data_IF_614367459402
#
_entry.id   IF_614367459402
#
_cell.length_a   1.000
_cell.length_b   1.000
_cell.length_c   1.000
_cell.angle_alpha   90.00
_cell.angle_beta   90.00
_cell.angle_gamma   90.00
#
_symmetry.space_group_name_H-M   'P 1'
#
loop_
_entity.id
_entity.type
_entity.pdbx_description
1 polymer ?
#
# COMPACT_ATOMS: atom_id res chain seq x y z
N UNK A 1 16.98 -12.70 -14.42
CA UNK A 1 17.54 -13.84 -13.86
C UNK A 1 18.79 -13.45 -13.46
N UNK A 2 19.11 -13.03 -12.47
CA UNK A 2 20.56 -12.69 -12.00
C UNK A 2 21.48 -13.21 -11.73
N UNK A 3 21.30 -14.58 -11.33
CA UNK A 3 22.35 -15.29 -10.75
C UNK A 3 22.47 -16.74 -11.37
N UNK A 4 22.84 -17.96 -11.66
CA UNK A 4 22.54 -18.73 -12.52
C UNK A 4 23.96 -19.88 -11.53
N UNK A 5 23.58 -21.04 -10.61
CA UNK A 5 24.18 -22.28 -10.57
C UNK A 5 23.84 -22.99 -9.54
N UNK A 6 24.16 -24.04 -8.85
CA UNK A 6 24.02 -25.04 -8.16
C UNK A 6 23.22 -24.33 -7.25
N UNK A 7 22.16 -24.88 -6.94
CA UNK A 7 21.22 -23.71 -5.58
C UNK A 7 21.36 -24.12 -4.16
N UNK A 8 22.60 -24.79 -3.46
CA UNK A 8 23.27 -24.85 -2.57
C UNK A 8 24.12 -23.47 -2.55
N UNK A 9 25.06 -23.39 -3.46
CA UNK A 9 26.53 -22.23 -4.21
C UNK A 9 25.39 -21.13 -3.81
N UNK A 10 24.19 -20.70 -4.54
CA UNK A 10 24.03 -19.69 -4.50
C UNK A 10 23.17 -19.51 -3.19
N UNK A 11 22.83 -19.93 -2.94
CA UNK A 11 22.57 -19.78 -1.24
C UNK A 11 23.29 -19.66 -0.42
N UNK A 12 24.29 -20.11 -0.77
CA UNK A 12 25.45 -20.19 0.80
C UNK A 12 26.36 -19.19 0.42
N UNK A 13 26.72 -18.59 -1.09
CA UNK A 13 28.13 -18.34 -1.52
C UNK A 13 27.79 -17.28 -2.55
N UNK A 14 26.36 -16.44 -2.76
CA UNK A 14 26.10 -16.07 -3.81
C UNK A 14 27.35 -14.98 -4.23
N UNK A 15 27.34 -14.94 -5.26
CA UNK A 15 28.50 -13.97 -6.56
C UNK A 15 28.16 -12.40 -6.92
N UNK A 16 26.78 -12.51 -6.93
CA UNK A 16 25.87 -11.28 -7.13
C UNK A 16 25.52 -10.69 -5.91
N UNK A 17 25.13 -9.38 -6.47
CA UNK A 17 25.88 -8.12 -4.99
C UNK A 17 23.76 -8.41 -4.65
N UNK A 18 22.92 -8.25 -5.83
CA UNK A 18 21.58 -8.74 -5.60
C UNK A 18 20.97 -9.97 -5.03
N UNK A 19 21.65 -11.14 -5.26
CA UNK A 19 21.46 -12.38 -4.90
C UNK A 19 22.06 -12.02 -3.15
N UNK A 20 23.22 -11.96 -3.19
CA UNK A 20 23.18 -11.71 -1.85
C UNK A 20 22.74 -10.95 -0.72
N UNK A 21 21.86 -9.83 -1.53
CA UNK A 21 21.44 -9.04 -0.43
C UNK A 21 20.19 -9.83 -0.47
N UNK A 22 19.32 -10.54 -1.01
CA UNK A 22 18.06 -11.64 -1.04
C UNK A 22 18.59 -12.35 -0.01
N UNK A 23 19.30 -13.25 -0.36
CA UNK A 23 19.88 -14.43 0.63
C UNK A 23 19.99 -13.70 2.17
N UNK A 24 20.15 -12.56 2.60
CA UNK A 24 21.01 -12.11 3.93
C UNK A 24 19.26 -11.15 4.22
N UNK A 25 18.66 -11.39 3.54
CA UNK A 25 17.22 -10.57 3.89
C UNK A 25 15.95 -12.13 4.16
N UNK A 26 16.91 -13.20 4.07
CA UNK A 26 15.90 -14.38 4.59
C UNK A 26 15.91 -14.62 6.22
N UNK A 27 14.79 -15.15 6.64
CA UNK A 27 14.71 -15.48 8.30
C UNK A 27 15.42 -16.55 8.45
N UNK A 28 16.05 -16.68 9.62
CA UNK A 28 17.44 -17.71 9.99
C UNK A 28 16.12 -19.28 9.77
N UNK A 29 15.07 -18.94 9.98
CA UNK A 29 14.26 -20.28 9.83
C UNK A 29 14.32 -20.66 8.29
N UNK A 30 14.38 -19.66 7.34
CA UNK A 30 14.54 -20.17 5.88
C UNK A 30 15.53 -20.76 5.52
N UNK A 31 16.71 -20.93 6.26
CA UNK A 31 18.04 -21.67 6.03
C UNK A 31 17.76 -22.43 6.74
N UNK A 32 16.92 -23.21 7.17
CA UNK A 32 17.33 -24.58 7.84
C UNK A 32 15.94 -25.17 7.64
N UNK A 33 15.76 -26.57 7.57
CA UNK A 33 14.56 -27.28 7.40
C UNK A 33 14.33 -27.82 8.44
N UNK A 34 12.83 -27.26 8.96
CA UNK A 34 11.51 -27.16 10.10
C UNK A 34 12.21 -27.51 11.61
N UNK A 35 12.11 -26.63 11.82
CA UNK A 35 10.97 -26.72 13.44
C UNK A 35 10.21 -25.23 13.84
N UNK A 36 8.74 -25.50 14.11
CA UNK A 36 8.29 -24.60 14.47
C UNK A 36 8.63 -23.73 16.05
N UNK A 37 8.82 -22.15 15.67
CA UNK A 37 8.58 -21.68 16.92
C UNK A 37 7.70 -20.46 17.03
N UNK A 38 6.48 -21.50 18.18
CA UNK A 38 5.46 -20.19 18.91
C UNK A 38 6.29 -19.26 19.34
N UNK A 39 5.98 -18.01 19.77
CA UNK A 39 6.79 -17.08 20.84
C UNK A 39 5.59 -16.52 20.88
N UNK A 40 5.22 -16.50 22.35
CA UNK A 40 4.21 -16.40 23.25
C UNK A 40 4.95 -14.60 23.67
N UNK A 41 4.05 -13.92 23.58
CA UNK A 41 4.61 -11.98 24.22
C UNK A 41 2.65 -12.09 24.94
N UNK A 42 2.52 -11.52 26.43
CA UNK A 42 1.24 -11.29 26.87
C UNK A 42 1.10 -9.83 26.49
N UNK A 43 -0.35 -9.52 26.82
CA UNK A 43 -1.34 -8.49 25.72
C UNK A 43 -1.15 -7.02 26.84
N UNK A 44 -0.11 -6.24 26.06
CA UNK A 44 -1.12 -4.93 27.41
C UNK A 44 -1.62 -3.99 26.56
N UNK A 45 -2.84 -4.90 27.35
CA UNK A 45 -3.98 -3.82 26.82
C UNK A 45 -3.70 -2.61 27.75
N UNK A 46 -3.55 -1.46 27.10
CA UNK A 46 -4.27 -0.01 27.46
C UNK A 46 -3.02 0.89 27.08
N UNK A 47 -2.78 1.58 25.79
CA UNK A 47 -2.76 2.32 25.08
C UNK A 47 -3.49 3.45 24.44
N UNK A 48 -4.45 3.76 25.23
CA UNK A 48 -5.73 5.15 24.84
C UNK A 48 -4.74 6.43 24.25
N UNK A 49 -5.35 6.92 23.19
CA UNK A 49 -4.79 8.08 22.85
C UNK A 49 -2.56 8.44 22.82
N UNK A 50 -2.88 8.35 21.75
CA UNK A 50 -1.85 9.48 21.19
C UNK A 50 -2.61 10.59 20.70
N UNK A 51 -2.90 11.52 21.81
CA UNK A 51 -3.05 13.07 21.02
C UNK A 51 -1.84 13.47 21.05
N UNK A 52 -1.62 13.99 19.59
CA UNK A 52 -0.62 14.64 18.66
C UNK A 52 -1.06 15.09 17.43
N UNK A 53 -1.12 16.26 17.31
CA UNK A 53 -1.93 16.65 16.02
C UNK A 53 -3.25 17.06 15.41
N UNK A 54 -4.09 18.34 15.25
CA UNK A 54 -5.02 18.18 14.89
C UNK A 54 -5.02 17.41 13.48
N UNK A 55 -5.44 16.23 13.73
CA UNK A 55 -6.13 15.11 12.31
C UNK A 55 -6.86 16.07 11.34
N UNK A 56 -6.74 16.40 10.11
CA UNK A 56 -7.39 17.61 9.71
C UNK A 56 -8.35 16.55 8.51
N UNK A 57 -8.77 15.88 9.31
CA UNK A 57 -9.86 15.12 8.60
C UNK A 57 -9.50 13.54 8.76
N UNK A 58 -10.99 13.13 8.39
CA UNK A 58 -10.81 11.04 8.44
C UNK A 58 -12.00 10.56 7.35
N UNK A 59 -11.38 9.48 6.99
CA UNK A 59 -12.87 8.92 5.95
C UNK A 59 -13.56 7.91 7.30
N UNK A 60 -15.21 8.33 6.54
CA UNK A 60 -15.87 7.51 7.30
C UNK A 60 -16.53 6.99 6.18
N UNK A 61 -17.06 5.38 6.68
CA UNK A 61 -17.63 4.38 5.49
C UNK A 61 -18.68 4.20 6.69
N UNK A 62 -20.01 3.97 6.44
CA UNK A 62 -21.36 3.71 6.86
C UNK A 62 -21.72 2.91 6.03
N UNK A 63 -22.01 1.59 6.76
CA UNK A 63 -23.00 0.89 5.81
C UNK A 63 -22.65 0.47 4.24
N UNK A 64 -21.62 0.07 4.17
CA UNK A 64 -21.01 0.37 3.29
C UNK A 64 -21.60 -1.20 2.65
N UNK A 65 -22.63 -1.62 1.62
CA UNK A 65 -22.68 -2.80 0.90
C UNK A 65 -22.06 -3.10 -0.66
N UNK A 66 -22.15 -4.39 -0.77
CA UNK A 66 -21.65 -4.74 -2.05
C UNK A 66 -22.40 -5.91 -2.53
N UNK A 67 -22.88 -5.85 -3.75
CA UNK A 67 -23.44 -7.85 -4.42
C UNK A 67 -22.72 -7.83 -5.45
N UNK A 68 -22.63 -8.86 -6.20
CA UNK A 68 -21.94 -9.67 -7.39
C UNK A 68 -23.05 -10.85 -7.76
N UNK A 69 -23.91 -10.55 -8.26
CA UNK A 69 -25.36 -11.53 -8.85
C UNK A 69 -25.86 -11.97 -7.06
N UNK A 70 -26.55 -12.62 -6.82
CA UNK A 70 -26.77 -13.09 -5.34
C UNK A 70 -25.52 -13.58 -4.53
N UNK A 71 -24.82 -13.43 -4.31
CA UNK A 71 -23.61 -13.02 -4.09
C UNK A 71 -23.30 -12.10 -3.24
N UNK A 72 -23.54 -12.03 -1.67
CA UNK A 72 -22.88 -10.89 -0.84
C UNK A 72 -21.39 -10.29 -1.11
N UNK A 73 -20.72 -9.51 -1.12
CA UNK A 73 -19.29 -9.82 -1.14
C UNK A 73 -18.76 -8.77 0.09
N UNK A 74 -19.69 -7.42 0.33
CA UNK A 74 -19.61 -6.84 1.53
C UNK A 74 -21.05 -6.29 1.99
N UNK A 75 -21.04 -6.77 3.21
CA UNK A 75 -22.04 -6.40 4.30
C UNK A 75 -21.90 -5.51 5.27
N UNK A 76 -22.85 -4.33 4.94
CA UNK A 76 -23.16 -3.14 6.48
C UNK A 76 -21.66 -2.70 6.85
N UNK A 77 -20.51 -2.62 6.25
CA UNK A 77 -19.18 -2.26 6.26
C UNK A 77 -18.85 -0.85 6.66
N UNK A 78 -19.00 -0.70 8.24
CA UNK A 78 -18.92 0.43 9.34
C UNK A 78 -16.94 0.79 9.29
N UNK A 79 -16.24 2.19 8.60
CA UNK A 79 -14.74 2.38 9.08
C UNK A 79 -15.04 3.64 9.18
N UNK A 80 -13.60 3.71 10.12
CA UNK A 80 -12.88 5.33 10.26
C UNK A 80 -11.84 5.07 10.32
N UNK A 81 -11.12 6.32 9.76
CA UNK A 81 -9.91 6.16 9.40
C UNK A 81 -9.50 6.97 9.85
N UNK A 82 -8.26 8.12 10.63
CA UNK A 82 -7.97 9.74 10.81
C UNK A 82 -6.96 9.83 9.65
N UNK A 83 -6.55 10.46 9.08
CA UNK A 83 -5.13 11.69 8.58
C UNK A 83 -4.18 11.16 9.33
N UNK A 84 -3.25 10.00 8.64
CA UNK A 84 -2.27 9.83 9.15
C UNK A 84 -2.21 8.60 10.03
N UNK A 85 -3.13 7.80 10.08
CA UNK A 85 -3.81 6.86 10.57
C UNK A 85 -3.39 5.93 9.48
N UNK A 86 -2.40 4.33 9.85
CA UNK A 86 -2.98 3.34 9.23
C UNK A 86 -3.57 2.37 9.67
N UNK A 87 -4.88 1.49 8.94
CA UNK A 87 -5.36 0.89 9.43
C UNK A 87 -4.91 -0.21 7.66
N UNK A 88 -4.67 -1.73 8.31
CA UNK A 88 -4.86 -2.77 7.69
C UNK A 88 -5.72 -3.42 7.59
N UNK A 89 -6.13 -4.19 6.53
CA UNK A 89 -7.29 -5.35 6.26
C UNK A 89 -7.00 -6.77 5.82
N UNK A 90 -6.81 -7.29 6.53
CA UNK A 90 -6.45 -8.76 6.74
C UNK A 90 -7.38 -10.06 6.24
N UNK A 91 -7.50 -11.11 5.95
CA UNK A 91 -8.46 -11.59 5.10
C UNK A 91 -7.87 -12.94 4.57
N UNK A 92 -8.36 -13.80 3.81
CA UNK A 92 -8.58 -14.99 2.88
C UNK A 92 -8.77 -14.75 1.22
N UNK A 93 -7.95 -14.85 0.58
CA UNK A 93 -8.47 -14.71 -0.98
C UNK A 93 -9.40 -14.66 -1.50
N UNK A 94 -9.94 -13.30 -2.07
CA UNK A 94 -11.38 -13.88 -2.84
C UNK A 94 -12.30 -13.24 -1.62
N UNK A 95 -12.31 -12.86 -0.42
CA UNK A 95 -13.08 -12.48 0.42
C UNK A 95 -13.95 -11.13 0.42
N UNK A 96 -13.41 -10.28 -0.43
CA UNK A 96 -13.54 -9.14 -0.82
C UNK A 96 -12.84 -7.77 -0.50
N UNK A 97 -12.17 -8.04 -0.40
CA UNK A 97 -10.51 -7.07 0.16
C UNK A 97 -10.22 -6.37 -1.08
N UNK A 98 -10.31 -6.69 -2.30
CA UNK A 98 -10.07 -5.69 -3.12
C UNK A 98 -11.47 -5.31 -3.64
N UNK A 99 -12.73 -5.83 -3.62
CA UNK A 99 -13.79 -5.07 -4.45
C UNK A 99 -14.17 -3.96 -2.90
N UNK A 100 -13.49 -4.15 -1.83
CA UNK A 100 -13.20 -2.48 -0.93
C UNK A 100 -12.62 -1.58 -1.13
N UNK A 101 -11.31 -2.48 -1.38
CA UNK A 101 -10.45 -1.01 -2.15
C UNK A 101 -10.83 -0.28 -3.48
N UNK A 102 -11.58 -1.16 -4.33
CA UNK A 102 -12.12 -0.52 -5.33
C UNK A 102 -13.56 0.61 -5.34
N UNK A 103 -13.96 0.49 -4.37
CA UNK A 103 -15.50 0.82 -3.52
C UNK A 103 -14.67 2.48 -3.23
N UNK A 104 -13.81 1.71 -1.65
CA UNK A 104 -13.12 3.23 -1.17
C UNK A 104 -12.55 4.02 -2.16
N UNK A 105 -11.94 3.67 -3.28
CA UNK A 105 -11.35 4.62 -4.35
C UNK A 105 -12.22 5.31 -5.93
N UNK A 106 -13.61 4.63 -5.40
CA UNK A 106 -14.55 5.01 -6.96
C UNK A 106 -14.43 4.46 -7.70
N UNK A 107 -13.60 3.25 -7.88
CA UNK A 107 -13.67 2.63 -9.13
C UNK A 107 -14.47 1.57 -9.74
N UNK A 108 -15.59 1.41 -8.61
CA UNK A 108 -16.61 0.74 -8.31
C UNK A 108 -17.68 1.39 -7.88
N UNK A 109 -18.52 1.66 -8.30
CA UNK A 109 -20.21 2.09 -7.54
C UNK A 109 -20.38 1.37 -6.56
N UNK A 110 -20.59 1.92 -5.42
CA UNK A 110 -21.59 2.16 -4.28
C UNK A 110 -23.19 1.50 -4.44
N UNK A 111 -22.82 0.27 -4.18
CA UNK A 111 -24.84 0.59 -4.32
C UNK A 111 -25.92 0.63 -2.96
N UNK A 112 -25.27 -0.02 -1.51
CA UNK A 112 -25.58 1.25 -0.67
C UNK A 112 -24.35 1.14 0.19
N UNK A 113 -24.79 2.76 1.04
CA UNK A 113 -24.15 2.85 2.27
C UNK A 113 -23.21 4.23 1.22
N UNK A 114 -22.35 5.18 2.78
CA UNK A 114 -22.29 6.34 2.22
C UNK A 114 -20.56 6.28 2.96
N UNK A 115 -19.89 6.78 1.38
CA UNK A 115 -18.38 6.86 1.59
C UNK A 115 -17.82 8.45 1.62
N UNK A 116 -17.14 9.08 2.74
CA UNK A 116 -16.57 10.79 2.88
C UNK A 116 -15.70 10.57 3.53
N UNK A 117 -14.68 11.98 3.21
CA UNK A 117 -13.88 12.34 4.40
C UNK A 117 -14.81 13.57 5.01
N UNK A 118 -14.03 13.69 6.00
CA UNK A 118 -15.00 14.10 7.29
C UNK A 118 -13.93 15.52 7.63
N UNK A 119 -14.20 16.81 7.39
CA UNK A 119 -13.46 17.77 8.19
C UNK A 119 -14.53 18.16 9.66
N UNK A 120 -14.00 18.07 10.70
CA UNK A 120 -15.11 18.83 11.78
C UNK A 120 -16.10 17.67 11.83
N UNK A 121 -17.42 18.73 11.59
CA UNK A 121 -18.41 18.16 11.62
C UNK A 121 -18.56 17.97 10.10
N UNK A 122 -18.11 18.91 8.83
CA UNK A 122 -18.23 18.51 7.60
C UNK A 122 -17.59 17.72 6.94
N UNK A 123 -18.89 17.41 5.60
CA UNK A 123 -18.21 16.71 4.13
C UNK A 123 -17.32 17.56 3.72
N UNK A 124 -16.51 16.87 3.35
CA UNK A 124 -15.20 17.55 2.16
C UNK A 124 -14.65 16.44 1.05
N UNK A 125 -14.36 16.81 0.11
CA UNK A 125 -14.17 16.13 -0.87
C UNK A 125 -12.80 15.16 -0.88
N UNK A 126 -13.42 13.69 -0.62
CA UNK A 126 -12.63 12.78 -0.23
C UNK A 126 -11.84 12.35 -1.71
N UNK A 127 -10.35 12.10 -1.90
CA UNK A 127 -9.74 12.74 -2.90
C UNK A 127 -8.60 11.05 -2.51
N UNK A 128 -8.95 9.58 -2.82
CA UNK A 128 -8.65 8.83 -2.91
C UNK A 128 -7.81 8.35 -4.24
N UNK A 129 -6.81 7.64 -3.95
CA UNK A 129 -5.42 7.03 -4.60
C UNK A 129 -5.54 5.22 -4.94
N UNK A 130 -5.66 4.89 -5.18
CA UNK A 130 -5.58 3.19 -5.32
C UNK A 130 -4.21 3.27 -6.17
N UNK A 131 -3.08 2.07 -5.33
CA UNK A 131 -1.92 1.15 -5.42
C UNK A 131 -2.45 0.16 -5.65
N UNK A 132 -2.31 -0.45 -6.76
CA UNK A 132 -2.73 -1.89 -7.10
C UNK A 132 -1.44 -2.63 -7.15
N UNK A 133 -2.33 -4.07 -6.52
CA UNK A 133 -1.16 -5.17 -7.11
C UNK A 133 -0.15 -5.48 -7.78
N UNK A 134 -0.96 -4.93 -8.87
CA UNK A 134 0.34 -5.31 -10.13
C UNK A 134 0.59 -3.93 -10.89
N UNK A 135 1.84 -3.28 -10.85
CA UNK A 135 2.49 -2.12 -10.48
C UNK A 135 2.52 -2.03 -12.55
N UNK A 136 3.03 -3.05 -13.01
CA UNK A 136 3.07 -2.55 -14.58
C UNK A 136 1.74 -2.68 -15.31
N UNK A 137 0.89 -3.22 -14.69
CA UNK A 137 -0.33 -3.30 -15.24
C UNK A 137 -1.25 -1.51 -14.90
N UNK A 138 -0.42 -0.73 -13.53
CA UNK A 138 -1.27 0.30 -13.39
C UNK A 138 -0.41 1.47 -14.18
N UNK A 139 1.14 1.07 -14.88
CA UNK A 139 1.33 2.52 -15.27
C UNK A 139 1.53 1.89 -17.15
N UNK A 140 1.17 3.33 -17.83
CA UNK A 140 1.66 2.63 -19.43
C UNK A 140 2.80 2.55 -19.65
N UNK A 141 3.15 1.23 -20.29
CA UNK A 141 4.18 0.92 -20.92
C UNK A 141 4.89 2.05 -21.66
N UNK A 142 4.78 2.41 -22.57
CA UNK A 142 5.12 3.64 -23.36
C UNK A 142 5.56 4.58 -22.81
N UNK A 143 5.39 5.14 -21.69
CA UNK A 143 5.66 6.08 -20.97
C UNK A 143 7.30 6.28 -20.47
N UNK A 144 8.03 7.28 -20.39
CA UNK A 144 8.64 7.64 -19.11
C UNK A 144 8.35 7.44 -18.15
N UNK A 145 9.20 7.13 -17.15
CA UNK A 145 9.57 7.55 -15.30
C UNK A 145 8.84 9.42 -15.57
N UNK A 146 9.57 9.82 -16.32
CA UNK A 146 8.83 11.32 -16.08
C UNK A 146 7.64 11.72 -16.30
N UNK A 147 7.14 11.04 -17.55
CA UNK A 147 5.81 11.55 -18.29
C UNK A 147 4.62 10.74 -17.66
N UNK A 148 4.87 9.62 -16.80
CA UNK A 148 4.34 8.62 -15.67
C UNK A 148 3.77 9.48 -14.55
N UNK A 149 4.72 10.33 -14.17
CA UNK A 149 4.76 11.67 -13.22
C UNK A 149 4.03 13.11 -13.08
N UNK A 150 4.06 13.20 -14.40
CA UNK A 150 4.09 14.62 -14.51
C UNK A 150 2.47 14.30 -15.30
N UNK A 151 2.15 13.56 -15.88
CA UNK A 151 0.39 13.36 -15.99
C UNK A 151 -0.08 14.09 -15.22
N UNK A 152 -0.22 13.46 -14.22
CA UNK A 152 -1.47 13.36 -12.78
C UNK A 152 -1.26 15.15 -12.49
N UNK A 153 0.57 15.51 -12.59
CA UNK A 153 0.67 16.69 -12.55
C UNK A 153 -0.42 17.71 -13.01
N UNK A 154 0.00 17.69 -14.11
CA UNK A 154 -0.19 18.56 -15.26
C UNK A 154 -1.98 18.48 -15.08
N UNK A 155 -2.68 17.87 -15.11
CA UNK A 155 -4.01 17.82 -14.80
C UNK A 155 -4.46 18.58 -13.22
N UNK A 156 -3.81 18.55 -12.25
CA UNK A 156 -3.90 18.33 -11.11
C UNK A 156 -3.55 20.56 -10.94
N UNK A 157 -2.64 20.55 -11.53
CA UNK A 157 -1.83 22.37 -12.11
C UNK A 157 -2.62 22.61 -13.38
N UNK A 158 -3.35 21.97 -14.20
CA UNK A 158 -4.11 22.63 -15.46
C UNK A 158 -3.06 22.99 -16.50
N UNK A 159 -2.01 22.79 -15.99
CA UNK A 159 -0.70 22.42 -16.99
C UNK A 159 0.32 23.88 -17.02
N UNK A 160 -0.12 24.66 -15.79
CA UNK A 160 0.56 25.54 -15.65
C UNK A 160 1.49 26.21 -14.12
N UNK A 161 1.73 24.33 -13.06
CA UNK A 161 2.14 24.69 -12.15
C UNK A 161 3.74 24.18 -12.47
N UNK A 162 4.48 23.98 -11.14
CA UNK A 162 5.92 23.70 -11.11
C UNK A 162 5.96 22.18 -10.94
N UNK A 163 5.29 21.61 -11.85
CA UNK A 163 5.22 20.01 -11.95
C UNK A 163 6.48 19.76 -12.46
N UNK A 164 7.43 20.00 -12.68
CA UNK A 164 8.94 19.65 -13.38
C UNK A 164 9.50 19.36 -11.49
N UNK A 165 9.86 20.46 -10.64
CA UNK A 165 9.95 20.04 -9.43
C UNK A 165 9.45 19.35 -8.83
N UNK A 166 8.10 18.94 -9.12
CA UNK A 166 7.42 18.22 -8.24
C UNK A 166 7.89 16.64 -8.25
N UNK A 167 7.91 16.48 -10.01
CA UNK A 167 8.70 15.26 -10.35
C UNK A 167 9.83 14.91 -9.60
N UNK A 168 10.65 15.67 -9.51
CA UNK A 168 11.91 15.34 -8.58
C UNK A 168 11.57 15.01 -7.07
N UNK A 169 10.10 15.82 -6.30
CA UNK A 169 9.82 15.60 -4.96
C UNK A 169 9.58 14.47 -4.53
N UNK A 170 8.63 13.87 -5.94
CA UNK A 170 8.00 12.77 -5.83
C UNK A 170 8.71 11.61 -5.81
N UNK A 171 9.72 12.01 -6.50
CA UNK A 171 10.90 10.66 -6.71
C UNK A 171 11.44 10.21 -5.56
N UNK A 172 12.25 11.27 -5.06
CA UNK A 172 12.62 11.27 -4.03
C UNK A 172 12.03 10.85 -2.95
N UNK A 173 10.58 11.40 -2.61
CA UNK A 173 9.81 10.62 -1.58
C UNK A 173 9.03 8.88 -1.70
N UNK A 174 9.85 8.86 -2.50
CA UNK A 174 9.56 7.39 -2.56
C UNK A 174 10.72 6.25 -3.10
N UNK A 175 11.74 7.18 -2.97
CA UNK A 175 13.13 6.78 -2.84
C UNK A 175 13.77 6.34 -4.15
N UNK A 176 13.37 6.85 -5.32
CA UNK A 176 13.76 6.35 -6.74
C UNK A 176 15.14 7.26 -6.70
N UNK A 177 15.58 6.70 -8.19
CA UNK A 177 16.96 8.22 -8.79
C UNK A 177 16.16 9.38 -9.31
N UNK A 178 16.50 10.47 -8.64
CA UNK A 178 16.26 11.31 -9.49
C UNK A 178 17.06 11.58 -10.81
N UNK A 179 18.01 10.98 -11.25
CA UNK A 179 19.01 11.48 -12.73
C UNK A 179 18.07 11.27 -14.05
N UNK A 180 18.88 11.75 -14.21
CA UNK A 180 18.12 12.06 -15.75
C UNK A 180 18.16 10.81 -16.86
N UNK A 181 18.75 9.75 -16.73
CA UNK A 181 18.76 8.79 -17.41
C UNK A 181 17.74 7.48 -16.71
N UNK A 182 17.64 8.09 -15.09
CA UNK A 182 16.67 7.19 -14.80
C UNK A 182 14.70 7.62 -15.53
N UNK A 183 14.63 9.20 -15.17
CA UNK A 183 13.59 9.57 -15.80
C UNK A 183 13.10 9.55 -17.00
N UNK A 184 14.02 9.11 -18.18
CA UNK A 184 13.76 9.37 -19.10
C UNK A 184 13.71 7.72 -19.14
N UNK A 185 13.75 6.59 -18.44
CA UNK A 185 13.41 5.14 -18.97
C UNK A 185 12.04 4.79 -18.69
N UNK A 186 12.06 3.69 -19.46
CA UNK A 186 10.67 3.54 -19.82
C UNK A 186 9.97 2.83 -18.61
N UNK A 187 8.74 2.81 -18.42
CA UNK A 187 7.84 2.11 -16.83
C UNK A 187 8.21 0.91 -17.30
N UNK A 188 8.08 -0.02 -18.97
CA UNK A 188 8.16 -0.84 -19.14
C UNK A 188 9.74 -1.92 -18.65
N UNK A 189 10.64 -0.78 -18.26
CA UNK A 189 11.88 -1.62 -17.83
C UNK A 189 11.76 -1.56 -16.56
N UNK A 190 11.34 -1.12 -16.21
CA UNK A 190 11.81 -0.76 -14.53
C UNK A 190 11.55 -2.17 -13.78
N UNK A 191 12.18 -2.72 -12.70
CA UNK A 191 12.43 -4.17 -11.80
C UNK A 191 10.34 -3.31 -11.12
N UNK A 192 10.35 -4.65 -10.59
CA UNK A 192 8.46 -4.60 -10.07
C UNK A 192 8.89 -3.79 -8.40
N UNK A 193 9.77 -3.39 -7.97
CA UNK A 193 10.00 -2.83 -6.68
C UNK A 193 10.55 -0.94 -7.58
N UNK A 194 11.29 -1.19 -7.98
CA UNK A 194 10.66 0.37 -8.73
C UNK A 194 9.93 1.11 -9.60
N UNK A 195 8.70 0.20 -10.10
CA UNK A 195 7.48 0.22 -10.73
C UNK A 195 6.08 0.63 -9.81
N UNK A 196 6.57 -0.31 -8.43
CA UNK A 196 5.97 -0.34 -7.66
C UNK A 196 5.66 1.16 -6.96
N UNK A 197 6.87 1.52 -6.18
CA UNK A 197 6.76 2.85 -5.90
C UNK A 197 7.73 3.73 -6.93
N UNK A 198 7.01 3.77 -8.44
CA UNK A 198 6.59 5.07 -9.04
C UNK A 198 4.85 5.00 -8.99
N UNK A 199 4.33 3.93 -8.71
CA UNK A 199 2.52 3.61 -8.92
C UNK A 199 2.38 4.46 -7.58
N UNK A 200 3.32 4.07 -6.77
CA UNK A 200 2.97 4.85 -5.29
C UNK A 200 3.09 6.42 -5.52
N UNK A 201 4.08 6.48 -5.75
CA UNK A 201 4.57 8.42 -6.27
C UNK A 201 4.10 8.85 -7.45
N UNK A 202 3.18 8.28 -8.74
CA UNK A 202 2.13 8.88 -9.53
C UNK A 202 0.82 8.95 -8.68
N UNK A 203 0.45 8.20 -7.99
CA UNK A 203 -0.71 8.28 -6.66
C UNK A 203 -0.88 9.35 -6.30
N UNK A 204 0.39 9.64 -5.42
CA UNK A 204 0.56 11.06 -4.86
C UNK A 204 0.48 12.26 -5.62
N UNK A 205 1.22 12.34 -6.90
CA UNK A 205 0.85 13.78 -7.67
C UNK A 205 -0.50 13.66 -7.74
N UNK A 206 -1.79 13.13 -7.47
CA UNK A 206 -2.87 13.59 -7.60
C UNK A 206 -3.88 14.49 -6.29
N UNK A 207 -2.27 14.58 -4.92
CA UNK A 207 -2.75 14.98 -3.61
C UNK A 207 -3.64 14.39 -2.97
N UNK A 208 -3.62 13.06 -2.78
CA UNK A 208 -5.09 11.85 -2.35
C UNK A 208 -4.52 12.76 0.00
N UNK A 209 -6.08 12.34 -0.20
CA UNK A 209 -6.34 12.21 1.83
C UNK A 209 -6.57 10.81 2.23
N UNK A 210 -6.69 9.52 1.26
CA UNK A 210 -6.60 8.77 1.48
C UNK A 210 -5.87 7.70 0.30
N UNK A 211 -4.83 7.33 0.66
CA UNK A 211 -4.17 6.21 0.16
C UNK A 211 -4.92 4.99 0.61
N UNK A 212 -4.90 3.76 -0.98
CA UNK A 212 -5.53 2.83 -0.70
C UNK A 212 -4.65 1.59 -1.29
N UNK A 213 -3.96 1.11 -0.84
CA UNK A 213 -3.12 -0.14 -1.34
C UNK A 213 -3.45 -1.56 -1.10
N UNK A 214 -3.69 -2.22 -2.27
CA UNK A 214 -4.15 -3.47 -2.08
C UNK A 214 -3.40 -4.49 -2.77
N UNK A 215 -2.73 -4.96 -1.68
CA UNK A 215 -1.92 -6.04 -1.99
C UNK A 215 -0.59 -5.54 -2.31
N UNK A 216 0.22 -4.39 -1.92
CA UNK A 216 1.41 -3.64 -2.29
C UNK A 216 2.76 -4.36 -2.82
N UNK A 217 2.55 -5.34 -2.18
CA UNK A 217 3.82 -5.75 -2.18
C UNK A 217 4.33 -7.69 -2.90
N UNK A 218 2.77 -7.84 -2.89
CA UNK A 218 2.09 -9.71 -2.90
C UNK A 218 3.02 -9.96 -4.59
N UNK A 219 3.96 -8.96 -5.35
CA UNK A 219 4.49 -9.38 -7.23
C UNK A 219 6.16 -8.86 -6.63
N UNK A 220 5.91 -8.87 -5.27
CA UNK A 220 7.48 -8.31 -5.09
C UNK A 220 8.49 -9.67 -4.41
N UNK A 221 9.63 -9.27 -4.72
CA UNK A 221 10.71 -9.95 -3.59
C UNK A 221 10.85 -9.08 -2.81
N UNK A 222 11.43 -10.23 -1.36
CA UNK A 222 11.79 -9.27 -0.15
C UNK A 222 12.08 -8.31 0.20
N UNK A 223 12.93 -8.09 -0.47
CA UNK A 223 13.82 -6.45 -0.02
C UNK A 223 13.16 -5.36 -1.15
N UNK A 224 12.53 -5.61 -2.46
CA UNK A 224 11.69 -4.84 -2.56
C UNK A 224 10.20 -4.50 -1.79
N UNK A 225 9.69 -5.71 -1.66
CA UNK A 225 8.37 -5.36 -0.44
C UNK A 225 8.58 -4.53 0.97
N UNK A 226 9.94 -4.88 1.39
CA UNK A 226 10.60 -3.86 2.50
C UNK A 226 11.26 -2.60 1.77
N UNK A 227 11.06 -1.97 1.34
CA UNK A 227 11.40 -0.62 0.83
C UNK A 227 9.94 -0.28 0.24
N UNK A 228 9.19 -0.75 -0.06
CA UNK A 228 7.74 -0.33 -0.57
C UNK A 228 6.77 -0.28 0.73
N UNK A 229 7.00 -1.05 1.71
CA UNK A 229 6.53 -0.73 3.18
C UNK A 229 7.35 0.23 4.09
N UNK A 230 8.41 0.45 4.12
CA UNK A 230 9.04 1.76 4.27
C UNK A 230 8.34 2.78 3.69
N UNK A 231 8.19 3.15 2.33
CA UNK A 231 7.81 4.02 1.78
C UNK A 231 6.57 4.60 2.45
N UNK A 232 5.58 3.36 2.00
CA UNK A 232 4.19 3.31 2.75
C UNK A 232 4.22 3.90 4.25
N UNK A 233 4.70 3.32 5.32
CA UNK A 233 4.54 3.53 6.19
C UNK A 233 5.10 5.61 6.46
N UNK A 234 6.24 5.72 5.64
CA UNK A 234 6.71 7.11 6.14
C UNK A 234 5.88 8.03 5.43
N UNK A 235 4.89 7.91 4.20
CA UNK A 235 3.54 8.46 3.62
C UNK A 235 2.75 9.09 4.78
N UNK A 236 2.48 8.18 5.29
CA UNK A 236 1.11 7.82 6.66
C UNK A 236 1.99 8.85 7.42
N UNK A 237 2.72 8.59 8.48
CA UNK A 237 3.20 9.70 9.36
C UNK A 237 3.86 10.81 8.87
N UNK A 238 4.39 11.00 8.08
CA UNK A 238 5.13 12.43 7.31
C UNK A 238 4.23 12.91 6.90
N UNK A 239 3.22 12.87 5.88
CA UNK A 239 2.05 13.58 4.90
C UNK A 239 0.59 13.67 5.83
N UNK A 240 0.59 13.27 6.76
CA UNK A 240 -0.81 13.16 7.42
C UNK A 240 -2.16 12.38 6.18
N UNK A 241 -1.78 11.77 5.24
CA UNK A 241 -2.21 11.01 4.65
C UNK A 241 -3.13 9.77 5.27
N UNK A 242 -3.86 9.57 5.12
CA UNK A 242 -5.28 8.23 5.76
C UNK A 242 -4.51 6.70 5.04
N UNK A 243 -3.87 5.91 5.51
CA UNK A 243 -3.32 4.96 4.50
C UNK A 243 -4.12 3.29 5.03
N UNK A 244 -4.79 2.94 4.19
CA UNK A 244 -5.63 1.58 4.05
C UNK A 244 -4.69 0.59 3.19
N UNK A 245 -4.63 -0.35 4.19
CA UNK A 245 -4.03 -1.61 3.17
C UNK A 245 -4.39 -2.59 3.43
N UNK A 246 -4.74 -3.27 2.55
CA UNK A 246 -5.11 -4.79 2.08
C UNK A 246 -4.67 -5.42 2.20
N UNK A 247 -4.42 -6.99 2.70
CA UNK A 247 -3.28 -7.75 2.88
C UNK A 247 -3.80 -9.02 3.03
N UNK A 248 -3.39 -10.21 2.46
CA UNK A 248 -2.95 -11.26 3.36
C UNK A 248 -2.15 -12.29 4.06
N UNK A 249 -0.79 -11.10 3.68
CA UNK A 249 0.45 -11.23 4.37
C UNK A 249 0.25 -10.45 5.91
N UNK A 250 0.64 -11.38 7.35
CA UNK A 250 0.74 -11.08 8.29
C UNK A 250 2.03 -10.06 8.60
N UNK A 251 2.73 -10.40 7.81
CA UNK A 251 3.82 -9.65 8.16
C UNK A 251 4.53 -8.30 8.12
N UNK A 252 3.20 -8.19 6.32
CA UNK A 252 2.84 -6.51 6.19
C UNK A 252 2.53 -6.04 6.87
N UNK A 253 0.93 -6.41 7.74
CA UNK A 253 0.16 -6.06 8.77
C UNK A 253 1.05 -5.61 9.77
N UNK A 254 1.62 -6.81 10.08
CA UNK A 254 2.74 -5.84 11.67
C UNK A 254 3.48 -4.83 11.85
N UNK A 255 4.20 -4.61 10.34
CA UNK A 255 4.78 -3.40 10.38
C UNK A 255 4.18 -2.15 9.78
N UNK A 256 3.23 -2.19 9.57
CA UNK A 256 2.28 -1.38 9.05
C UNK A 256 0.96 -0.75 9.90
N UNK A 257 0.48 -1.52 10.36
CA UNK A 257 -0.75 -1.61 11.33
C UNK A 257 -0.96 -0.73 12.78
N UNK A 258 -1.51 0.49 12.15
CA UNK A 258 -1.81 1.29 14.25
C UNK A 258 -3.12 0.39 14.46
N UNK A 259 -3.33 0.02 13.26
CA UNK A 259 -5.18 -1.13 13.69
C UNK A 259 -5.22 -2.51 12.32
N UNK A 260 -5.48 -3.22 13.00
CA UNK A 260 -5.66 -4.34 12.24
C UNK A 260 -7.35 -4.69 12.56
N UNK A 261 -7.84 -5.10 10.96
CA UNK A 261 -9.43 -5.22 10.65
C UNK A 261 -9.15 -6.54 9.89
N UNK A 262 -9.63 -7.54 10.30
CA UNK A 262 -10.08 -8.93 9.44
C UNK A 262 -11.53 -8.54 8.65
N UNK A 263 -11.45 -8.81 7.35
CA UNK A 263 -12.39 -8.74 6.36
C UNK A 263 -13.16 -10.27 6.79
N UNK A 264 -14.07 -10.68 6.94
CA UNK A 264 -14.69 -12.46 7.01
C UNK A 264 -16.21 -12.04 6.86
N UNK A 265 -16.86 -13.48 5.84
CA UNK A 265 -18.08 -12.98 5.46
C UNK A 265 -18.82 -12.01 4.89
N UNK A 266 -18.05 -10.94 4.52
CA UNK A 266 -18.17 -9.71 3.89
C UNK A 266 -18.25 -8.74 5.26
N UNK A 267 -17.79 -9.13 6.38
CA UNK A 267 -18.01 -7.97 7.38
C UNK A 267 -16.64 -7.98 8.22
N UNK A 268 -16.36 -6.09 8.73
CA UNK A 268 -14.86 -5.96 9.45
C UNK A 268 -15.38 -6.80 10.94
N UNK A 269 -14.47 -7.13 11.23
CA UNK A 269 -14.24 -7.71 12.61
C UNK A 269 -13.07 -7.38 13.29
N UNK A 270 -12.91 -6.81 14.38
CA UNK A 270 -11.33 -6.08 14.69
C UNK A 270 -10.72 -7.90 15.40
N UNK A 271 -9.73 -8.02 14.48
CA UNK A 271 -8.45 -8.97 15.11
C UNK A 271 -8.45 -8.54 16.55
N UNK A 272 -9.05 -9.51 16.99
CA UNK A 272 -8.04 -10.11 17.97
C UNK A 272 -6.54 -10.50 18.38
N UNK A 273 -6.06 -10.43 19.02
CA UNK A 273 -4.72 -10.13 18.69
C UNK A 273 -4.79 -11.81 19.86
N UNK A 274 -4.18 -13.05 18.90
CA UNK A 274 -3.97 -14.31 19.21
C UNK A 274 -5.21 -15.57 20.06
N UNK A 275 -5.60 -16.16 19.62
CA UNK A 275 -5.81 -17.14 20.07
C UNK A 275 -5.20 -18.65 19.53
#
# INVERSE_FOLDING_TARGET
MVEIGQAQQVLSAPTDTYTRSLVAALPASALSPRSAHTASAEPDTHRLRKASAAHVGRLRVRGLSHRAGDRVILDAIDLSLCAGDCCVIVGESGVGKSTLARLLTGYEACQCGDVHWQVGTDTAPLRSGLVSQHPHRALARHFTVEQALSEPLQLRYRRRGPWQAEVHALLAQVGLPQTRAFRERKTALLSGGEAQRLVIARTLASAPNLLVADEPTAALDRLAANRVTAVLAQLCRAQGIALLVVTHDPSLAARLGDRTLMLKDGRLQAQRAGA
#
